data_IF_099819291215
#
_entry.id   IF_099819291215
#
_cell.length_a   1.000
_cell.length_b   1.000
_cell.length_c   1.000
_cell.angle_alpha   90.00
_cell.angle_beta   90.00
_cell.angle_gamma   90.00
#
_symmetry.space_group_name_H-M   'P 1'
#
loop_
_entity.id
_entity.type
_entity.pdbx_description
1 polymer ?
#
# COMPACT_ATOMS: atom_id res chain seq x y z
N UNK A 1 6.27 -23.09 -31.57
CA UNK A 1 6.06 -21.92 -31.96
C UNK A 1 5.14 -21.64 -31.19
N UNK A 2 4.57 -20.36 -31.00
CA UNK A 2 3.50 -19.74 -30.66
C UNK A 2 2.86 -19.25 -31.55
N UNK A 3 1.52 -19.12 -31.64
CA UNK A 3 0.99 -18.40 -33.08
C UNK A 3 0.82 -17.28 -32.86
N UNK A 4 1.20 -16.38 -33.54
CA UNK A 4 1.15 -14.58 -33.63
C UNK A 4 0.09 -14.40 -34.77
N UNK A 5 -1.44 -14.70 -34.03
CA UNK A 5 -2.77 -14.76 -35.00
C UNK A 5 -3.27 -13.46 -34.83
N UNK A 6 -3.19 -12.28 -35.48
CA UNK A 6 -4.10 -11.38 -35.29
C UNK A 6 -5.68 -11.24 -35.00
N UNK A 7 -6.67 -10.01 -34.80
CA UNK A 7 -7.78 -10.28 -34.44
C UNK A 7 -7.87 -10.32 -36.25
N UNK A 8 -8.37 -11.48 -36.97
CA UNK A 8 -9.01 -11.91 -38.32
C UNK A 8 -8.02 -12.96 -38.53
N UNK A 9 -7.61 -14.00 -37.90
CA UNK A 9 -6.56 -14.76 -38.75
C UNK A 9 -5.85 -14.57 -39.90
N UNK A 10 -5.89 -13.35 -40.30
CA UNK A 10 -4.58 -12.70 -41.32
C UNK A 10 -3.10 -12.77 -40.37
N UNK A 11 -2.27 -12.90 -41.91
CA UNK A 11 -0.93 -13.02 -41.06
C UNK A 11 -0.68 -11.23 -40.75
N UNK A 12 -0.20 -10.81 -39.23
CA UNK A 12 0.34 -9.92 -39.05
C UNK A 12 1.68 -9.18 -40.48
N UNK A 13 1.04 -7.93 -40.46
CA UNK A 13 2.49 -7.68 -41.38
C UNK A 13 3.33 -7.14 -40.63
N UNK A 14 4.77 -6.86 -41.34
CA UNK A 14 5.78 -6.54 -40.27
C UNK A 14 5.75 -5.13 -38.87
N UNK A 15 5.05 -4.36 -39.59
CA UNK A 15 4.62 -3.48 -39.01
C UNK A 15 4.06 -3.49 -37.31
N UNK A 16 2.86 -4.44 -37.75
CA UNK A 16 2.42 -4.70 -36.75
C UNK A 16 2.93 -5.76 -35.49
N UNK A 17 4.07 -6.66 -36.35
CA UNK A 17 4.77 -7.56 -35.30
C UNK A 17 5.41 -6.50 -34.53
N UNK A 18 6.24 -5.47 -35.22
CA UNK A 18 7.26 -4.72 -34.28
C UNK A 18 6.77 -4.16 -33.46
N UNK A 19 5.37 -3.80 -33.74
CA UNK A 19 4.37 -3.02 -32.58
C UNK A 19 4.42 -3.90 -31.55
N UNK A 20 3.78 -5.26 -31.69
CA UNK A 20 3.74 -6.29 -30.42
C UNK A 20 5.05 -6.14 -29.78
N UNK A 21 6.48 -6.75 -30.64
CA UNK A 21 7.23 -6.33 -29.59
C UNK A 21 7.65 -5.66 -29.12
N UNK A 22 7.68 -4.44 -29.33
CA UNK A 22 7.67 -2.99 -28.35
C UNK A 22 6.67 -2.67 -27.44
N UNK A 23 5.70 -3.02 -27.45
CA UNK A 23 4.24 -3.19 -26.70
C UNK A 23 4.70 -4.24 -25.78
N UNK A 24 5.34 -5.32 -25.78
CA UNK A 24 5.75 -6.31 -25.05
C UNK A 24 6.95 -6.03 -24.14
N UNK A 25 7.69 -5.26 -24.50
CA UNK A 25 9.12 -4.38 -23.83
C UNK A 25 8.47 -3.52 -22.93
N UNK A 26 7.42 -2.39 -23.63
CA UNK A 26 7.32 -1.55 -22.34
C UNK A 26 6.14 -2.51 -21.10
N UNK A 27 5.54 -3.39 -21.62
CA UNK A 27 4.85 -4.00 -20.44
C UNK A 27 5.81 -4.69 -19.27
N UNK A 28 6.65 -4.77 -20.34
CA UNK A 28 7.91 -6.02 -19.38
C UNK A 28 8.35 -4.83 -18.21
N UNK A 29 8.70 -3.55 -18.76
CA UNK A 29 8.96 -2.54 -18.05
C UNK A 29 7.75 -2.30 -16.68
N UNK A 30 6.87 -1.87 -17.57
CA UNK A 30 5.74 -1.54 -16.09
C UNK A 30 5.70 -2.87 -14.92
N UNK A 31 5.46 -4.13 -15.80
CA UNK A 31 5.62 -5.07 -14.65
C UNK A 31 6.87 -5.72 -13.61
N UNK A 32 7.69 -4.74 -14.03
CA UNK A 32 9.00 -4.63 -12.75
C UNK A 32 8.72 -3.53 -12.27
N UNK A 33 8.42 -2.53 -12.65
CA UNK A 33 7.86 -1.29 -11.35
C UNK A 33 6.53 -1.94 -10.19
N UNK A 34 5.89 -2.12 -11.04
CA UNK A 34 4.69 -2.89 -10.21
C UNK A 34 4.86 -3.80 -9.14
N UNK A 35 5.84 -5.00 -9.47
CA UNK A 35 6.97 -5.48 -8.28
C UNK A 35 7.54 -4.75 -7.60
N UNK A 36 8.41 -3.87 -7.54
CA UNK A 36 8.85 -2.30 -7.02
C UNK A 36 8.22 -2.31 -6.01
N UNK A 37 6.60 -1.56 -6.29
CA UNK A 37 5.66 -0.73 -5.91
C UNK A 37 5.38 -1.53 -4.83
N UNK A 38 5.05 -3.16 -5.50
CA UNK A 38 4.50 -3.82 -3.93
C UNK A 38 5.47 -4.05 -3.05
N UNK A 39 6.78 -4.36 -3.25
CA UNK A 39 7.81 -4.40 -2.38
C UNK A 39 8.20 -3.70 -1.28
N UNK A 40 8.19 -1.76 -2.00
CA UNK A 40 8.34 -0.88 -1.14
C UNK A 40 6.78 -1.10 -0.52
N UNK A 41 6.02 -0.96 -0.64
CA UNK A 41 4.55 -0.86 0.14
C UNK A 41 4.37 -1.89 1.39
N UNK A 42 4.87 -3.44 1.13
CA UNK A 42 4.95 -4.41 1.96
C UNK A 42 6.20 -3.57 3.12
N UNK A 43 7.19 -2.87 2.67
CA UNK A 43 8.20 -2.72 3.65
C UNK A 43 7.61 -1.73 4.70
N UNK A 44 6.76 -0.08 3.61
CA UNK A 44 6.22 0.73 4.51
C UNK A 44 5.10 0.19 5.35
N UNK A 45 4.42 -1.24 4.74
CA UNK A 45 3.18 -1.46 6.27
C UNK A 45 4.28 -2.02 7.31
N UNK A 46 5.40 -2.72 7.06
CA UNK A 46 6.06 -2.89 8.60
C UNK A 46 6.33 -1.85 9.48
N UNK A 47 6.54 -0.74 9.02
CA UNK A 47 7.20 0.21 9.46
C UNK A 47 5.67 1.06 10.58
N UNK A 48 4.36 1.06 9.68
CA UNK A 48 3.35 1.79 9.98
C UNK A 48 2.60 0.73 10.91
N UNK A 49 3.04 -0.97 10.52
CA UNK A 49 2.50 -1.52 12.06
C UNK A 49 3.25 -1.26 13.74
N UNK A 50 4.61 -1.31 13.69
CA UNK A 50 5.55 -0.67 14.00
C UNK A 50 4.82 0.42 14.98
N UNK A 51 4.51 1.62 14.36
CA UNK A 51 3.95 2.69 14.59
C UNK A 51 2.32 2.38 15.38
N UNK A 52 1.43 1.48 15.03
CA UNK A 52 0.34 0.90 15.34
C UNK A 52 0.50 0.74 16.79
N UNK A 53 1.16 -0.93 16.78
CA UNK A 53 1.90 -1.06 18.21
C UNK A 53 2.22 -0.13 18.63
N UNK A 54 2.83 0.70 18.76
CA UNK A 54 3.43 1.75 20.01
C UNK A 54 2.64 2.61 20.34
N UNK A 55 1.64 2.85 18.89
CA UNK A 55 0.82 4.24 19.43
C UNK A 55 -0.37 3.34 20.18
N UNK A 56 -1.08 2.10 20.66
CA UNK A 56 -1.78 0.87 21.23
C UNK A 56 -1.57 1.03 22.88
N UNK A 57 0.48 0.32 22.89
CA UNK A 57 0.81 0.20 24.22
C UNK A 57 0.61 1.89 25.01
N UNK A 58 0.88 2.59 24.05
CA UNK A 58 0.64 4.28 25.37
C UNK A 58 -0.45 5.04 25.03
N UNK A 59 -1.63 4.53 24.20
CA UNK A 59 -3.00 4.72 24.52
C UNK A 59 -3.29 5.94 23.58
N UNK A 60 -2.59 6.14 22.97
CA UNK A 60 -2.08 7.37 21.40
C UNK A 60 -3.41 7.28 20.16
N UNK A 61 -4.10 7.47 19.42
CA UNK A 61 -5.05 7.86 18.91
C UNK A 61 -4.36 6.77 16.93
N UNK A 62 -4.88 6.28 16.75
CA UNK A 62 -4.74 5.47 15.64
C UNK A 62 -4.48 6.51 14.39
N UNK A 63 -5.43 7.88 14.40
CA UNK A 63 -5.13 8.40 13.23
C UNK A 63 -4.31 9.54 13.88
N UNK A 64 -4.00 10.93 13.19
CA UNK A 64 -3.44 12.08 13.62
C UNK A 64 -3.41 13.23 11.89
N UNK A 65 -4.56 14.11 12.19
CA UNK A 65 -4.80 14.82 11.30
C UNK A 65 -3.25 15.42 10.75
N UNK A 66 -2.82 16.10 11.89
CA UNK A 66 -1.87 16.80 11.49
C UNK A 66 -0.24 16.43 10.87
N UNK A 67 -0.54 15.13 11.02
CA UNK A 67 1.05 14.07 10.45
C UNK A 67 -0.16 13.94 9.06
N UNK A 68 -1.19 13.67 8.91
CA UNK A 68 -1.71 13.17 7.62
C UNK A 68 -1.27 14.47 6.84
N UNK A 69 -2.05 15.54 7.30
CA UNK A 69 -1.87 16.82 6.32
C UNK A 69 -0.57 16.92 6.02
N UNK A 70 0.16 16.88 6.93
CA UNK A 70 1.78 17.38 6.25
C UNK A 70 2.22 16.09 5.18
N UNK A 71 1.70 14.70 5.01
CA UNK A 71 2.30 13.78 4.57
C UNK A 71 1.47 14.30 2.93
N UNK A 72 0.16 14.66 2.65
CA UNK A 72 -0.01 15.28 1.90
C UNK A 72 0.20 16.04 1.17
N UNK A 73 0.76 17.17 1.87
CA UNK A 73 1.50 18.20 1.22
C UNK A 73 2.82 18.16 0.72
N UNK A 74 3.43 17.04 1.73
CA UNK A 74 4.68 16.50 1.01
C UNK A 74 5.03 15.95 -0.19
N UNK A 75 3.89 15.15 -0.22
CA UNK A 75 3.59 13.83 -1.27
C UNK A 75 2.99 14.65 -2.74
N UNK A 76 1.97 15.67 -2.67
CA UNK A 76 1.43 16.53 -3.66
C UNK A 76 2.80 17.19 -4.41
N UNK A 77 4.38 18.14 -3.61
CA UNK A 77 5.05 18.11 -4.25
C UNK A 77 6.24 17.33 -4.75
N UNK A 78 6.12 16.27 -4.25
CA UNK A 78 7.20 15.05 -5.37
C UNK A 78 6.58 14.65 -6.30
N UNK A 79 4.96 14.73 -6.16
CA UNK A 79 4.19 14.46 -7.83
C UNK A 79 4.61 15.59 -8.53
N UNK A 80 4.41 16.40 -8.55
CA UNK A 80 4.41 18.13 -8.70
C UNK A 80 6.40 18.02 -9.95
N UNK A 81 7.06 17.78 -9.03
CA UNK A 81 8.39 17.25 -9.42
C UNK A 81 9.14 16.24 -9.95
N UNK A 82 7.95 14.80 -9.80
CA UNK A 82 7.99 13.85 -10.75
C UNK A 82 7.41 13.80 -11.97
N UNK A 83 6.58 14.79 -12.33
CA UNK A 83 5.55 15.26 -13.51
C UNK A 83 4.64 14.09 -13.38
N UNK A 84 3.99 13.53 -12.12
CA UNK A 84 2.83 13.20 -11.84
C UNK A 84 2.00 13.57 -11.13
N UNK A 85 0.21 13.59 -11.96
CA UNK A 85 -1.17 14.31 -11.60
C UNK A 85 -0.33 14.56 -9.73
N UNK A 86 -0.79 15.96 -9.11
CA UNK A 86 -0.67 15.59 -8.20
C UNK A 86 -2.33 15.73 -7.32
N UNK A 87 -3.09 15.49 -8.07
CA UNK A 87 -4.02 14.78 -7.97
C UNK A 87 -4.64 13.33 -7.55
N UNK A 88 -4.02 13.04 -8.50
CA UNK A 88 -3.96 11.10 -8.63
C UNK A 88 -2.91 10.81 -7.37
N UNK A 89 -1.77 11.71 -7.15
CA UNK A 89 -0.92 11.39 -5.94
C UNK A 89 -1.60 11.00 -4.72
N UNK A 90 -2.65 12.50 -4.22
CA UNK A 90 -3.08 12.74 -3.27
C UNK A 90 -4.25 11.41 -2.98
N UNK A 91 -5.08 11.13 -3.97
CA UNK A 91 -6.32 9.76 -3.82
C UNK A 91 -5.48 8.75 -3.24
N UNK A 92 -4.54 8.08 -4.30
CA UNK A 92 -3.42 7.01 -3.57
C UNK A 92 -3.18 7.06 -2.32
N UNK A 93 -2.27 8.34 -2.07
CA UNK A 93 -2.16 8.67 -0.42
C UNK A 93 -3.26 8.47 0.48
N UNK A 94 -4.30 8.99 0.52
CA UNK A 94 -5.48 9.05 1.13
C UNK A 94 -6.02 7.17 0.96
N UNK A 95 -6.08 6.19 0.09
CA UNK A 95 -6.17 5.16 0.39
C UNK A 95 -5.16 4.44 1.04
N UNK A 96 -4.27 4.71 0.87
CA UNK A 96 -3.15 3.62 1.91
C UNK A 96 -3.15 4.72 3.15
N UNK A 97 -3.41 5.41 3.56
CA UNK A 97 -3.41 6.51 5.41
C UNK A 97 -4.54 5.06 5.34
N UNK A 98 -6.15 5.59 4.88
CA UNK A 98 -7.31 4.69 5.11
C UNK A 98 -6.82 3.78 5.93
N UNK A 99 -6.09 2.52 5.41
CA UNK A 99 -5.84 1.60 5.18
C UNK A 99 -4.83 1.12 6.86
N UNK A 100 -3.71 2.04 6.74
CA UNK A 100 -3.07 1.76 8.07
C UNK A 100 -3.68 2.11 9.15
N UNK A 101 -4.80 3.57 9.02
CA UNK A 101 -5.64 3.73 10.39
C UNK A 101 -6.81 2.73 10.56
N UNK A 102 -6.93 1.42 9.95
CA UNK A 102 -7.66 0.17 9.88
C UNK A 102 -6.70 -0.42 10.55
N UNK A 103 -5.61 -0.44 10.41
CA UNK A 103 -4.51 -1.61 10.95
C UNK A 103 -4.55 -0.93 11.91
N UNK A 104 -4.08 0.38 12.57
CA UNK A 104 -4.07 0.92 14.09
C UNK A 104 -5.03 0.41 14.42
N UNK A 105 -6.06 1.19 14.65
CA UNK A 105 -7.71 0.10 15.05
C UNK A 105 -7.63 -0.99 15.24
N UNK A 106 -7.54 -1.96 14.86
CA UNK A 106 -7.38 -3.33 14.75
C UNK A 106 -6.01 -4.04 15.78
N UNK A 107 -4.74 -3.20 15.99
CA UNK A 107 -3.82 -3.68 16.95
C UNK A 107 -4.17 -2.74 18.22
N UNK A 108 -4.76 -1.88 18.04
CA UNK A 108 -5.19 -1.20 19.43
C UNK A 108 -6.45 -2.37 20.43
N UNK A 109 -7.25 -2.77 19.22
CA UNK A 109 -8.25 -3.69 19.95
C UNK A 109 -8.04 -4.85 20.07
N UNK A 110 -6.97 -5.56 19.52
CA UNK A 110 -6.19 -6.61 19.38
C UNK A 110 -5.70 -6.58 21.38
N UNK A 111 -4.86 -5.72 21.25
CA UNK A 111 -4.03 -5.51 22.68
C UNK A 111 -5.03 -5.09 23.71
N UNK A 112 -6.28 -4.35 23.57
CA UNK A 112 -7.26 -4.26 24.57
C UNK A 112 -7.89 -5.55 25.15
N UNK A 113 -7.70 -6.36 24.07
CA UNK A 113 -8.23 -7.87 24.29
C UNK A 113 -7.80 -8.56 25.24
N UNK A 114 -6.37 -8.43 24.69
CA UNK A 114 -5.06 -9.52 25.66
C UNK A 114 -5.11 -8.73 27.11
N UNK A 115 -5.21 -7.77 27.33
CA UNK A 115 -4.71 -6.89 28.58
C UNK A 115 -5.92 -7.33 29.35
N UNK A 116 -7.04 -7.39 28.73
CA UNK A 116 -8.63 -7.63 29.40
C UNK A 116 -8.38 -9.07 29.84
N UNK A 117 -7.89 -9.86 29.11
CA UNK A 117 -7.43 -11.32 29.30
C UNK A 117 -7.02 -12.12 30.60
N UNK A 118 -5.27 -11.55 30.49
CA UNK A 118 -4.50 -11.50 31.53
C UNK A 118 -5.14 -11.24 32.90
N UNK A 119 -6.01 -10.21 32.97
CA UNK A 119 -6.79 -9.60 34.06
C UNK A 119 -7.63 -9.94 35.10
N UNK A 120 -8.20 -11.41 34.07
CA UNK A 120 -8.84 -12.18 34.46
C UNK A 120 -8.26 -13.38 35.07
N UNK A 121 -7.13 -13.43 34.50
CA UNK A 121 -6.64 -14.72 34.93
C UNK A 121 -5.55 -14.56 36.10
N UNK A 122 -5.26 -13.36 36.70
CA UNK A 122 -4.55 -13.58 38.10
C UNK A 122 -5.41 -13.21 39.25
N UNK A 123 -7.11 -13.60 38.85
CA UNK A 123 -7.94 -13.50 40.19
C UNK A 123 -8.32 -14.81 40.61
N UNK A 124 -7.15 -15.19 41.29
CA UNK A 124 -7.25 -16.09 42.40
C UNK A 124 -7.80 -16.01 43.62
N UNK A 125 -8.19 -17.34 43.46
CA UNK A 125 -9.35 -17.17 45.05
C UNK A 125 -8.59 -16.44 46.42
N UNK A 126 -9.37 -15.25 46.84
CA UNK A 126 -9.04 -15.17 48.47
C UNK A 126 -9.70 -16.26 49.27
N UNK A 127 -8.56 -16.94 49.68
CA UNK A 127 -9.37 -17.86 51.34
C UNK A 127 -8.11 -17.18 52.32
#
# INVERSE_FOLDING_TARGET
MPENTGPAGAPLDDDARAALEELGDIRGSIDNIDAALVHLLAERFKFTQSVGRLKAAHGLPAADPERERRQILRLRALAEESRLDPAFAEKFLNFIVAEVIHHHTRIAEDQGAATSAVALEDGGPAA
#
